data_IF_590716836078
#
_entry.id   IF_590716836078
#
_cell.length_a   1.000
_cell.length_b   1.000
_cell.length_c   1.000
_cell.angle_alpha   90.00
_cell.angle_beta   90.00
_cell.angle_gamma   90.00
#
_symmetry.space_group_name_H-M   'P 1'
#
loop_
_entity.id
_entity.type
_entity.pdbx_description
1 polymer ?
#
# COMPACT_ATOMS: atom_id res chain seq x y z
N UNK A 1 14.18 -27.53 -5.80
CA UNK A 1 13.69 -27.92 -6.57
C UNK A 1 12.06 -27.84 -6.43
N UNK A 2 11.31 -27.37 -7.60
CA UNK A 2 9.58 -26.77 -7.01
C UNK A 2 9.25 -27.76 -7.54
N UNK A 3 7.84 -28.12 -6.39
CA UNK A 3 6.74 -29.13 -6.20
C UNK A 3 5.86 -29.01 -6.94
N UNK A 4 5.35 -29.42 -7.55
CA UNK A 4 4.17 -29.50 -8.50
C UNK A 4 2.68 -29.79 -7.87
N UNK A 5 1.75 -29.26 -7.31
CA UNK A 5 0.99 -30.07 -6.38
C UNK A 5 -0.25 -29.91 -7.46
N UNK A 6 -1.45 -31.22 -7.30
CA UNK A 6 -2.55 -31.18 -8.40
C UNK A 6 -3.59 -29.93 -6.82
N UNK A 7 -4.62 -29.21 -8.22
CA UNK A 7 -5.44 -28.77 -6.89
C UNK A 7 -6.08 -29.69 -5.87
N UNK A 8 -6.73 -30.80 -6.32
CA UNK A 8 -7.27 -31.95 -5.71
C UNK A 8 -6.01 -31.95 -4.16
N UNK A 9 -4.80 -32.32 -4.45
CA UNK A 9 -3.55 -32.73 -3.28
C UNK A 9 -3.48 -31.18 -2.59
N UNK A 10 -3.44 -29.96 -2.97
CA UNK A 10 -3.50 -28.78 -2.50
C UNK A 10 -4.68 -28.66 -1.29
N UNK A 11 -5.92 -29.27 -1.71
CA UNK A 11 -7.34 -29.61 -1.40
C UNK A 11 -7.27 -30.01 -0.02
N UNK A 12 -6.81 -31.32 -0.14
CA UNK A 12 -6.26 -32.44 1.28
C UNK A 12 -5.26 -31.68 2.15
N UNK A 13 -4.09 -31.54 1.51
CA UNK A 13 -3.35 -30.68 2.29
C UNK A 13 -3.84 -29.41 3.60
N UNK A 14 -5.36 -28.64 2.58
CA UNK A 14 -5.50 -27.65 3.46
C UNK A 14 -6.53 -28.08 4.20
N UNK A 15 -7.49 -29.02 3.94
CA UNK A 15 -8.29 -29.75 5.25
C UNK A 15 -7.56 -30.37 5.96
N UNK A 16 -6.29 -30.61 6.15
CA UNK A 16 -5.72 -31.17 6.78
C UNK A 16 -5.07 -30.64 7.63
N UNK A 17 -4.90 -29.36 7.36
CA UNK A 17 -3.78 -27.97 8.46
C UNK A 17 -4.54 -27.25 9.01
N UNK A 18 -6.72 -27.28 8.47
CA UNK A 18 -8.10 -26.77 9.45
C UNK A 18 -8.20 -27.85 10.10
N UNK A 19 -8.12 -29.27 9.95
CA UNK A 19 -8.34 -30.12 10.90
C UNK A 19 -7.81 -29.22 12.57
N UNK A 20 -8.98 -29.37 13.32
CA UNK A 20 -8.99 -28.68 14.42
C UNK A 20 -8.75 -27.01 14.76
N UNK A 21 -8.96 -26.34 13.70
CA UNK A 21 -8.76 -24.88 13.97
C UNK A 21 -10.02 -23.91 13.67
N UNK A 22 -10.49 -23.16 14.59
CA UNK A 22 -11.37 -22.03 14.12
C UNK A 22 -11.07 -21.14 13.38
N UNK A 23 -11.43 -21.04 11.91
CA UNK A 23 -10.74 -20.26 10.93
C UNK A 23 -11.50 -19.25 11.57
N UNK A 24 -12.88 -18.97 11.98
CA UNK A 24 -13.66 -17.54 12.17
C UNK A 24 -12.63 -16.95 13.95
N UNK A 25 -12.23 -17.82 14.37
CA UNK A 25 -11.61 -17.06 15.26
C UNK A 25 -10.10 -17.12 15.08
N UNK A 26 -9.42 -17.10 14.20
CA UNK A 26 -8.04 -16.89 13.80
C UNK A 26 -8.26 -15.35 12.64
N UNK A 27 -9.05 -15.46 12.01
CA UNK A 27 -9.34 -14.55 10.79
C UNK A 27 -9.34 -13.39 11.34
N UNK A 28 -10.48 -13.69 13.01
CA UNK A 28 -10.91 -12.19 13.78
C UNK A 28 -9.04 -12.17 14.95
N UNK A 29 -8.24 -12.44 15.05
CA UNK A 29 -7.37 -12.35 15.83
C UNK A 29 -6.32 -11.60 14.90
N UNK A 30 -6.73 -11.67 13.32
CA UNK A 30 -5.72 -10.83 12.35
C UNK A 30 -6.07 -9.48 12.14
N UNK A 31 -6.51 -8.26 13.05
CA UNK A 31 -6.53 -7.37 12.19
C UNK A 31 -6.17 -7.05 10.90
N UNK A 32 -7.17 -7.12 10.09
CA UNK A 32 -6.98 -7.89 9.06
C UNK A 32 -6.04 -6.96 8.13
N UNK A 33 -5.48 -7.45 7.32
CA UNK A 33 -4.80 -7.53 5.79
C UNK A 33 -5.71 -7.11 5.30
N UNK A 34 -6.08 -5.41 5.11
CA UNK A 34 -6.87 -4.61 4.63
C UNK A 34 -6.34 -4.46 3.57
N UNK A 35 -6.89 -5.29 2.50
CA UNK A 35 -7.11 -5.34 0.52
C UNK A 35 -6.12 -5.56 0.08
N UNK A 36 -5.72 -6.87 -0.24
CA UNK A 36 -4.48 -6.66 -1.34
C UNK A 36 -5.21 -6.09 -2.37
N UNK A 37 -6.25 -5.53 -3.23
CA UNK A 37 -6.71 -4.87 -3.71
C UNK A 37 -7.24 -3.32 -3.53
N UNK A 38 -6.49 -2.91 -2.89
CA UNK A 38 -6.52 -1.17 -3.08
C UNK A 38 -5.19 -1.15 -3.35
N UNK A 39 -5.10 -0.12 -5.10
CA UNK A 39 -3.81 0.42 -5.41
C UNK A 39 -2.73 0.48 -4.67
N UNK A 40 -1.61 -0.19 -4.63
CA UNK A 40 -0.61 -0.26 -3.86
C UNK A 40 -0.22 0.79 -3.27
N UNK A 41 -0.79 1.64 -2.36
CA UNK A 41 -0.18 2.82 -1.49
C UNK A 41 0.87 2.58 -1.01
N UNK A 42 1.68 2.99 -1.61
CA UNK A 42 3.03 2.71 -1.35
C UNK A 42 3.38 3.55 0.08
N UNK A 43 3.60 3.93 1.35
CA UNK A 43 3.97 4.34 2.05
C UNK A 43 5.42 4.00 2.80
N UNK A 44 5.77 5.52 2.46
CA UNK A 44 7.09 5.76 2.86
C UNK A 44 7.29 6.84 4.17
N UNK A 45 8.22 6.55 4.77
CA UNK A 45 8.77 6.93 6.46
C UNK A 45 9.74 7.98 5.78
N UNK A 46 9.25 9.27 5.66
CA UNK A 46 9.91 10.53 5.55
C UNK A 46 10.58 10.95 7.01
N UNK A 47 11.47 11.61 7.01
CA UNK A 47 12.38 12.30 8.38
C UNK A 47 12.31 13.68 7.67
N UNK A 48 11.15 14.31 8.67
CA UNK A 48 11.28 15.90 9.21
C UNK A 48 11.37 16.40 10.06
N UNK A 49 12.00 17.80 10.20
CA UNK A 49 12.16 18.59 11.63
C UNK A 49 10.82 19.16 11.98
N UNK A 50 10.53 19.36 12.96
CA UNK A 50 9.54 19.84 13.68
C UNK A 50 9.02 21.33 13.17
N UNK A 51 10.24 21.74 12.43
CA UNK A 51 9.59 23.12 11.85
C UNK A 51 9.15 22.82 10.25
N UNK A 52 9.30 21.98 9.81
CA UNK A 52 9.04 21.51 8.45
C UNK A 52 7.67 20.61 8.27
N UNK A 53 7.74 20.09 9.35
CA UNK A 53 6.13 19.50 9.43
C UNK A 53 5.33 20.77 10.60
N UNK A 54 5.08 21.33 10.44
CA UNK A 54 4.49 22.64 11.20
C UNK A 54 4.42 23.19 10.07
N UNK A 55 5.72 23.85 8.87
CA UNK A 55 5.30 24.09 7.54
C UNK A 55 4.02 23.03 6.80
N UNK A 56 4.24 22.14 6.67
CA UNK A 56 3.34 21.42 5.95
C UNK A 56 1.55 21.20 6.52
N UNK A 57 2.12 21.14 7.70
CA UNK A 57 0.40 21.62 8.26
C UNK A 57 -0.12 22.78 7.87
N UNK A 58 0.69 23.56 7.99
CA UNK A 58 -0.30 25.20 7.64
C UNK A 58 -0.41 25.39 6.19
N UNK A 59 0.26 24.81 5.18
CA UNK A 59 0.19 24.29 3.79
C UNK A 59 -1.04 23.55 3.45
N UNK A 60 -1.30 22.13 4.52
CA UNK A 60 -2.31 21.71 4.23
C UNK A 60 -3.98 22.20 5.08
N UNK A 61 -3.94 23.47 6.12
CA UNK A 61 -5.06 24.40 6.46
C UNK A 61 -5.37 25.02 5.53
N UNK A 62 -4.41 26.22 4.88
CA UNK A 62 -4.77 27.25 3.70
C UNK A 62 -5.28 25.95 2.20
N UNK A 63 -5.07 24.76 2.35
CA UNK A 63 -5.29 24.54 1.02
C UNK A 63 -6.39 23.53 1.02
N UNK A 64 -6.81 23.11 1.95
CA UNK A 64 -7.77 22.04 2.62
C UNK A 64 -7.26 20.93 2.24
N UNK A 65 -5.85 20.37 1.91
CA UNK A 65 -5.63 19.27 1.47
C UNK A 65 -4.89 18.42 2.44
N UNK A 66 -5.43 16.91 2.42
CA UNK A 66 -4.48 15.94 3.37
C UNK A 66 -2.55 16.10 2.99
N UNK A 67 -2.45 15.99 3.92
CA UNK A 67 -0.55 15.68 4.07
C UNK A 67 0.24 15.64 2.79
N UNK A 68 -0.78 13.90 2.43
CA UNK A 68 -0.42 12.84 0.96
C UNK A 68 -0.54 14.22 -0.03
N UNK A 69 -1.71 14.82 -0.20
CA UNK A 69 -2.03 15.85 -1.17
C UNK A 69 -1.05 16.59 -1.46
N UNK A 70 -0.93 17.60 -0.34
CA UNK A 70 0.00 18.56 -0.14
C UNK A 70 1.54 18.25 -0.63
N UNK A 71 1.97 16.96 -0.08
CA UNK A 71 3.01 16.47 -0.66
C UNK A 71 3.21 16.20 -2.04
N UNK A 72 2.55 15.38 -2.58
CA UNK A 72 2.14 15.10 -3.95
C UNK A 72 2.51 16.83 -4.90
N UNK A 73 1.08 17.58 -4.42
CA UNK A 73 1.31 18.82 -5.24
C UNK A 73 2.82 19.74 -5.14
N UNK A 74 3.22 19.42 -3.83
CA UNK A 74 4.64 19.82 -4.04
C UNK A 74 5.52 19.50 -4.72
N UNK A 75 5.80 17.98 -4.92
CA UNK A 75 6.88 17.40 -6.14
C UNK A 75 5.80 18.01 -7.35
N UNK A 76 4.87 17.78 -7.99
CA UNK A 76 4.83 18.00 -9.34
C UNK A 76 4.97 19.19 -9.75
N UNK A 77 4.86 20.71 -8.60
CA UNK A 77 4.99 21.90 -8.91
C UNK A 77 6.64 22.20 -8.62
N UNK A 78 7.57 21.66 -7.77
CA UNK A 78 8.89 21.70 -7.79
C UNK A 78 9.72 20.90 -9.49
N UNK A 79 8.64 20.14 -9.72
CA UNK A 79 9.60 19.27 -10.96
C UNK A 79 8.65 19.01 -12.14
N UNK A 80 8.64 20.34 -12.80
CA UNK A 80 7.58 20.46 -14.21
C UNK A 80 7.93 18.93 -14.95
N UNK A 81 9.32 18.58 -15.08
CA UNK A 81 9.98 18.43 -16.28
C UNK A 81 9.94 16.67 -15.49
N UNK A 82 9.24 16.05 -14.30
CA UNK A 82 9.32 14.38 -13.89
C UNK A 82 8.25 13.64 -14.26
N UNK A 83 7.31 14.30 -14.64
CA UNK A 83 6.50 13.97 -15.73
C UNK A 83 6.47 13.31 -17.40
N UNK A 84 7.78 13.26 -17.55
CA UNK A 84 8.23 12.56 -18.86
C UNK A 84 6.89 11.49 -19.24
N UNK A 85 6.16 11.77 -20.08
CA UNK A 85 5.40 10.54 -20.85
C UNK A 85 5.61 8.95 -20.05
N UNK A 86 4.60 8.73 -19.18
CA UNK A 86 5.17 7.32 -19.22
C UNK A 86 4.43 6.01 -20.44
N UNK A 87 3.53 6.63 -21.57
CA UNK A 87 3.48 5.89 -22.27
C UNK A 87 4.43 5.68 -23.84
N UNK A 88 5.29 6.63 -23.65
CA UNK A 88 5.93 6.82 -24.77
C UNK A 88 7.14 5.39 -24.97
N UNK A 89 6.55 4.46 -25.53
CA UNK A 89 7.86 3.22 -25.96
C UNK A 89 6.75 2.01 -26.07
N UNK A 90 5.55 1.96 -26.70
CA UNK A 90 5.15 1.17 -27.39
C UNK A 90 4.59 1.74 -28.87
N UNK A 91 5.48 1.55 -29.75
CA UNK A 91 5.01 1.79 -31.10
C UNK A 91 6.21 0.89 -31.37
#
# INVERSE_FOLDING_TARGET
MPVRLTDDQLATYVAEAEDGYDLDRLSTRGRGRLGQDIHRTHVVTVHLTAAELAALDQLTDRLNMNRSEAIRYAITHSNPDAYGNPLGDYA
#
